data_IF_340176918383
#
_entry.id   IF_340176918383
#
_cell.length_a   1.000
_cell.length_b   1.000
_cell.length_c   1.000
_cell.angle_alpha   90.00
_cell.angle_beta   90.00
_cell.angle_gamma   90.00
#
_symmetry.space_group_name_H-M   'P 1'
#
loop_
_entity.id
_entity.type
_entity.pdbx_description
1 polymer ?
#
# COMPACT_ATOMS: atom_id res chain seq x y z
N UNK A 1 -18.52 -18.20 -52.59
CA UNK A 1 -16.99 -18.39 -51.62
C UNK A 1 -17.95 -17.82 -50.40
N UNK A 2 -18.23 -19.14 -49.42
CA UNK A 2 -18.16 -19.73 -48.40
C UNK A 2 -16.97 -19.59 -47.17
N UNK A 3 -17.57 -18.02 -46.39
CA UNK A 3 -16.19 -17.82 -45.20
C UNK A 3 -16.78 -18.74 -43.88
N UNK A 4 -16.37 -19.78 -43.39
CA UNK A 4 -16.78 -20.37 -42.00
C UNK A 4 -17.02 -19.74 -41.09
N UNK A 5 -17.66 -19.05 -39.77
CA UNK A 5 -17.55 -18.53 -38.84
C UNK A 5 -18.40 -20.12 -37.57
N UNK A 6 -16.94 -20.60 -37.23
CA UNK A 6 -16.63 -21.27 -35.83
C UNK A 6 -16.06 -20.98 -34.72
N UNK A 7 -16.15 -21.15 -33.85
CA UNK A 7 -17.13 -21.23 -32.89
C UNK A 7 -16.70 -20.15 -31.35
N UNK A 8 -17.16 -19.54 -30.64
CA UNK A 8 -16.66 -18.91 -29.55
C UNK A 8 -17.72 -19.22 -28.17
N UNK A 9 -18.99 -20.18 -28.84
CA UNK A 9 -19.65 -20.73 -27.75
C UNK A 9 -19.11 -21.65 -27.08
N UNK A 10 -18.06 -22.08 -27.15
CA UNK A 10 -17.81 -23.86 -26.41
C UNK A 10 -16.79 -23.53 -25.28
N UNK A 11 -15.98 -22.41 -25.24
CA UNK A 11 -15.02 -22.03 -23.82
C UNK A 11 -15.98 -21.33 -22.83
N UNK A 12 -17.13 -20.88 -23.10
CA UNK A 12 -17.94 -20.42 -21.68
C UNK A 12 -18.47 -21.80 -20.89
N UNK A 13 -18.93 -22.79 -21.43
CA UNK A 13 -19.57 -23.86 -21.16
C UNK A 13 -18.57 -24.41 -20.00
N UNK A 14 -17.43 -24.72 -20.57
CA UNK A 14 -16.38 -25.88 -19.82
C UNK A 14 -15.88 -24.87 -18.67
N UNK A 15 -15.84 -23.47 -18.36
CA UNK A 15 -15.17 -22.99 -17.72
C UNK A 15 -16.33 -23.08 -16.34
N UNK A 16 -17.81 -22.77 -16.48
CA UNK A 16 -18.95 -23.10 -15.43
C UNK A 16 -19.06 -24.47 -14.92
N UNK A 17 -18.78 -25.76 -15.88
CA UNK A 17 -18.38 -26.84 -15.15
C UNK A 17 -17.21 -27.12 -14.15
N UNK A 18 -16.11 -26.03 -14.40
CA UNK A 18 -15.10 -26.88 -13.85
C UNK A 18 -15.41 -25.78 -11.81
N UNK A 19 -16.16 -24.65 -12.21
CA UNK A 19 -16.66 -24.15 -11.09
C UNK A 19 -17.53 -24.95 -10.42
N UNK A 20 -18.13 -25.77 -10.53
CA UNK A 20 -18.63 -26.60 -10.22
C UNK A 20 -18.81 -27.70 -9.79
N UNK A 21 -17.22 -28.61 -10.22
CA UNK A 21 -17.19 -29.72 -9.44
C UNK A 21 -16.28 -29.43 -8.24
N UNK A 22 -15.91 -28.34 -7.93
CA UNK A 22 -15.14 -27.61 -6.72
C UNK A 22 -15.67 -27.09 -5.25
N UNK A 23 -17.24 -27.39 -5.90
CA UNK A 23 -17.95 -27.27 -4.67
C UNK A 23 -18.95 -28.43 -4.35
N UNK A 24 -18.51 -29.75 -5.24
CA UNK A 24 -19.54 -31.03 -4.48
C UNK A 24 -18.36 -31.73 -3.41
N UNK A 25 -16.84 -31.33 -3.42
CA UNK A 25 -16.01 -31.74 -2.55
C UNK A 25 -16.07 -31.08 -0.89
N UNK A 26 -17.03 -29.94 -0.79
CA UNK A 26 -17.29 -29.65 0.62
C UNK A 26 -18.72 -30.63 1.63
N UNK A 27 -19.18 -31.23 0.81
CA UNK A 27 -20.63 -32.07 0.96
C UNK A 27 -20.21 -33.07 1.87
N UNK A 28 -19.19 -33.90 1.99
CA UNK A 28 -18.76 -34.87 2.56
C UNK A 28 -17.68 -35.09 3.73
N UNK A 29 -18.14 -34.00 4.64
CA UNK A 29 -17.28 -34.22 6.07
C UNK A 29 -17.99 -34.62 7.10
N UNK A 30 -18.41 -35.89 6.93
CA UNK A 30 -19.51 -36.71 8.03
C UNK A 30 -19.02 -35.84 9.75
N UNK A 31 -19.81 -35.69 10.14
CA UNK A 31 -19.79 -35.50 11.71
C UNK A 31 -19.56 -36.42 12.14
N UNK A 32 -18.14 -36.53 12.85
CA UNK A 32 -17.57 -37.68 13.79
C UNK A 32 -18.19 -37.37 15.40
N UNK A 33 -18.79 -38.19 15.44
CA UNK A 33 -19.74 -38.58 16.54
C UNK A 33 -18.78 -38.41 17.92
N UNK A 34 -18.79 -37.18 18.50
CA UNK A 34 -17.73 -37.24 19.38
C UNK A 34 -18.66 -37.86 20.82
N UNK A 35 -18.11 -38.88 21.69
CA UNK A 35 -18.81 -39.66 22.38
C UNK A 35 -17.17 -39.44 23.88
N UNK A 36 -17.49 -38.27 24.27
CA UNK A 36 -17.22 -38.07 25.81
C UNK A 36 -17.60 -37.06 26.47
N UNK A 37 -18.85 -37.08 27.23
CA UNK A 37 -19.89 -36.53 28.02
C UNK A 37 -18.98 -35.24 28.77
N UNK A 38 -17.55 -35.26 29.30
CA UNK A 38 -16.73 -34.66 29.84
C UNK A 38 -16.46 -33.43 29.31
N UNK A 39 -16.32 -32.89 27.86
CA UNK A 39 -15.92 -32.14 27.54
C UNK A 39 -17.35 -30.93 26.87
N UNK A 40 -18.44 -31.66 27.31
CA UNK A 40 -19.75 -30.92 27.10
C UNK A 40 -20.26 -30.11 27.89
N UNK A 41 -19.52 -30.42 29.01
CA UNK A 41 -19.77 -29.30 30.75
C UNK A 41 -18.62 -28.03 30.42
N UNK A 42 -17.59 -28.47 29.84
CA UNK A 42 -16.54 -27.37 29.69
C UNK A 42 -17.18 -26.33 28.55
N UNK A 43 -17.89 -26.59 27.64
CA UNK A 43 -18.17 -25.56 26.54
C UNK A 43 -19.35 -25.34 26.81
N UNK A 44 -20.17 -25.67 27.87
CA UNK A 44 -21.40 -24.66 28.32
C UNK A 44 -20.84 -23.51 29.07
N UNK A 45 -19.70 -23.85 29.92
CA UNK A 45 -19.20 -22.97 31.08
C UNK A 45 -18.31 -21.99 30.26
N UNK A 46 -17.57 -21.90 29.16
CA UNK A 46 -16.84 -21.11 28.28
C UNK A 46 -17.82 -20.23 27.67
N UNK A 47 -19.23 -20.88 27.22
CA UNK A 47 -19.56 -20.30 26.25
C UNK A 47 -20.87 -18.97 27.25
N UNK A 48 -20.89 -19.87 28.53
CA UNK A 48 -21.24 -18.58 29.20
C UNK A 48 -20.70 -17.57 29.89
N UNK A 49 -18.94 -17.59 30.05
CA UNK A 49 -18.55 -16.61 30.58
C UNK A 49 -17.89 -15.84 29.25
N UNK A 50 -18.14 -16.66 28.23
CA UNK A 50 -17.44 -15.30 27.11
C UNK A 50 -19.03 -14.31 26.48
N UNK A 51 -19.94 -14.62 26.90
CA UNK A 51 -21.30 -13.99 26.70
C UNK A 51 -21.63 -12.64 28.51
N UNK A 52 -20.78 -13.22 29.24
CA UNK A 52 -20.68 -12.22 30.41
C UNK A 52 -20.00 -11.47 30.54
N UNK A 53 -18.80 -11.37 29.53
CA UNK A 53 -17.13 -10.32 29.27
C UNK A 53 -17.98 -9.48 28.14
N UNK A 54 -18.98 -9.80 27.46
CA UNK A 54 -19.73 -9.24 26.32
C UNK A 54 -20.12 -7.80 26.66
N UNK A 55 -20.96 -8.37 28.30
CA UNK A 55 -22.33 -7.55 28.63
C UNK A 55 -21.35 -6.73 28.89
N UNK A 56 -20.60 -6.74 29.63
CA UNK A 56 -19.39 -5.74 30.76
C UNK A 56 -18.91 -4.52 29.86
N UNK A 57 -18.72 -5.21 28.48
CA UNK A 57 -18.11 -3.70 27.99
C UNK A 57 -19.36 -3.10 26.94
N UNK A 58 -20.43 -3.61 26.86
CA UNK A 58 -21.14 -2.67 26.39
C UNK A 58 -21.51 -1.60 26.94
N UNK A 59 -21.68 -1.19 28.03
CA UNK A 59 -21.49 0.11 28.90
C UNK A 59 -21.05 1.33 28.86
N UNK A 60 -19.87 1.21 28.06
CA UNK A 60 -18.97 2.45 27.99
C UNK A 60 -18.80 2.89 26.72
N UNK A 61 -19.81 2.87 25.79
CA UNK A 61 -19.64 3.46 24.24
C UNK A 61 -19.61 5.19 24.81
N UNK A 62 -19.68 5.46 24.92
CA UNK A 62 -19.42 7.28 24.25
C UNK A 62 -19.02 7.34 22.80
N UNK A 63 -20.17 7.42 22.03
CA UNK A 63 -20.18 7.44 20.78
C UNK A 63 -19.59 9.12 20.67
N UNK A 64 -18.27 9.41 21.06
CA UNK A 64 -17.20 10.29 20.35
C UNK A 64 -17.33 9.77 19.04
N UNK A 65 -17.51 10.15 17.93
CA UNK A 65 -17.63 10.25 16.27
C UNK A 65 -15.99 10.72 16.40
N UNK A 66 -14.52 10.52 16.30
CA UNK A 66 -13.41 10.61 16.14
C UNK A 66 -13.59 10.68 14.64
N UNK A 67 -14.10 11.97 14.24
CA UNK A 67 -14.23 12.68 13.00
C UNK A 67 -12.46 12.76 13.05
N UNK A 68 -11.82 12.22 12.30
CA UNK A 68 -10.40 12.27 10.90
C UNK A 68 -10.62 13.83 10.65
N UNK A 69 -10.06 15.11 11.21
CA UNK A 69 -9.82 16.20 10.02
C UNK A 69 -9.53 15.44 8.66
N UNK A 70 -10.26 16.29 7.83
CA UNK A 70 -9.77 16.36 6.44
C UNK A 70 -8.18 16.79 5.89
N UNK A 71 -8.39 15.93 4.78
CA UNK A 71 -6.38 16.17 4.33
C UNK A 71 -6.32 17.96 3.99
N UNK A 72 -7.52 18.77 3.77
CA UNK A 72 -7.33 20.07 3.92
C UNK A 72 -7.22 20.25 5.40
N UNK A 73 -8.10 19.51 6.42
CA UNK A 73 -7.47 20.62 7.23
C UNK A 73 -6.39 20.68 8.14
N UNK A 74 -5.74 19.43 7.76
CA UNK A 74 -4.40 19.03 8.19
C UNK A 74 -3.17 20.50 7.37
N UNK A 75 -3.72 20.47 5.98
CA UNK A 75 -2.84 21.19 5.58
C UNK A 75 -3.36 22.66 5.68
N UNK A 76 -4.31 23.06 6.37
CA UNK A 76 -4.13 24.61 6.65
C UNK A 76 -3.91 24.70 8.21
N UNK A 77 -3.89 23.50 8.73
CA UNK A 77 -3.22 23.44 10.60
C UNK A 77 -1.86 24.04 10.36
N UNK A 78 -1.22 23.37 9.15
CA UNK A 78 0.07 22.91 8.79
C UNK A 78 0.46 24.41 8.12
N UNK A 79 -0.35 25.05 7.26
CA UNK A 79 -0.16 26.57 7.01
C UNK A 79 -0.06 27.56 8.55
N UNK A 80 -1.09 27.08 8.97
CA UNK A 80 -1.02 28.56 10.18
C UNK A 80 0.00 28.01 11.43
N UNK A 81 0.40 26.89 11.67
CA UNK A 81 1.44 26.80 12.47
C UNK A 81 2.93 27.21 12.28
N UNK A 82 3.12 27.89 10.66
CA UNK A 82 4.16 28.01 10.45
C UNK A 82 3.78 29.20 10.36
N UNK A 83 2.65 29.93 10.42
CA UNK A 83 2.74 31.32 10.57
C UNK A 83 2.52 31.87 11.97
N UNK A 84 2.81 31.18 12.86
CA UNK A 84 2.87 32.11 14.10
C UNK A 84 4.25 31.59 14.82
N UNK A 85 5.53 31.29 13.90
CA UNK A 85 7.10 31.70 14.48
C UNK A 85 7.26 32.32 13.61
N UNK A 86 8.22 33.31 13.48
CA UNK A 86 8.62 34.30 13.01
C UNK A 86 8.17 35.64 12.57
N UNK A 87 8.18 36.66 13.25
CA UNK A 87 7.98 38.05 12.87
C UNK A 87 9.42 38.51 12.48
N UNK A 88 10.15 37.85 11.91
CA UNK A 88 11.54 38.46 11.31
C UNK A 88 12.15 37.19 10.42
N UNK A 89 11.35 36.70 9.35
CA UNK A 89 12.18 35.79 8.44
C UNK A 89 12.10 36.69 7.06
N UNK A 90 13.02 37.04 6.65
CA UNK A 90 13.00 37.43 4.94
C UNK A 90 12.42 36.35 3.84
N UNK A 91 11.53 36.17 3.64
CA UNK A 91 11.06 35.29 2.42
C UNK A 91 12.18 35.38 1.67
N UNK A 92 12.97 34.20 2.11
CA UNK A 92 13.56 33.52 0.53
C UNK A 92 12.66 32.44 -0.37
N UNK A 93 12.88 32.78 -1.57
CA UNK A 93 11.87 32.47 -2.35
C UNK A 93 12.06 31.04 -2.30
N UNK A 94 11.50 30.02 -2.10
CA UNK A 94 11.88 28.37 -2.10
C UNK A 94 12.68 28.10 -3.12
N UNK A 95 13.82 27.62 -2.59
CA UNK A 95 14.71 27.70 -3.30
C UNK A 95 14.68 26.81 -3.81
N UNK A 96 15.73 26.89 -5.61
CA UNK A 96 15.46 26.01 -6.78
C UNK A 96 15.88 24.20 -6.42
N UNK A 97 16.03 23.94 -5.47
CA UNK A 97 16.63 22.65 -5.47
C UNK A 97 15.80 21.34 -4.75
N UNK A 98 14.39 21.58 -4.82
CA UNK A 98 13.60 21.18 -4.75
C UNK A 98 13.68 19.94 -3.00
N UNK A 99 14.45 20.95 -2.46
CA UNK A 99 14.61 20.15 -1.17
C UNK A 99 13.52 20.30 0.03
N UNK A 100 12.53 21.67 0.15
CA UNK A 100 11.90 21.63 0.61
C UNK A 100 10.39 21.44 0.47
N UNK A 101 10.12 20.97 -1.19
CA UNK A 101 9.28 20.07 -1.49
C UNK A 101 9.24 18.59 -1.45
N UNK A 102 10.33 18.11 -1.61
CA UNK A 102 10.82 16.69 -1.16
C UNK A 102 10.32 16.53 0.57
N UNK A 103 10.99 17.87 1.65
CA UNK A 103 10.86 17.66 2.81
C UNK A 103 9.10 17.77 2.95
N UNK A 104 8.31 18.50 2.10
CA UNK A 104 6.87 18.53 2.41
C UNK A 104 6.35 17.25 1.59
N UNK A 105 6.58 16.49 1.06
CA UNK A 105 6.63 15.30 0.40
C UNK A 105 6.54 14.12 1.77
N UNK A 106 7.74 14.20 1.86
CA UNK A 106 7.65 13.50 3.58
C UNK A 106 6.78 13.77 4.70
N UNK A 107 6.50 14.92 4.95
CA UNK A 107 5.70 15.28 5.93
C UNK A 107 4.42 14.74 5.54
N UNK A 108 3.66 14.70 4.12
CA UNK A 108 2.62 14.59 3.91
C UNK A 108 2.31 12.98 3.91
N UNK A 109 3.20 11.95 3.52
CA UNK A 109 3.18 10.67 3.26
C UNK A 109 3.71 9.70 4.13
N UNK A 110 4.32 10.12 5.74
CA UNK A 110 4.93 9.58 6.08
C UNK A 110 3.90 8.46 7.31
N UNK A 111 2.51 8.57 7.21
CA UNK A 111 1.90 7.76 7.99
C UNK A 111 1.51 7.21 7.10
N UNK A 112 1.30 7.22 5.78
CA UNK A 112 0.92 6.07 4.71
C UNK A 112 2.17 5.18 4.45
N UNK A 113 3.52 5.55 4.56
CA UNK A 113 4.38 4.47 4.98
C UNK A 113 4.54 3.84 6.05
N UNK A 114 4.30 4.30 6.80
CA UNK A 114 4.26 3.70 8.65
C UNK A 114 3.51 2.94 8.17
N UNK A 115 1.69 3.18 8.11
CA UNK A 115 0.77 2.05 7.67
C UNK A 115 1.43 0.81 6.58
N UNK A 116 2.25 1.07 5.85
CA UNK A 116 2.69 0.34 4.50
C UNK A 116 3.31 -0.78 5.72
N UNK A 117 4.68 -0.42 6.60
CA UNK A 117 5.95 -1.08 7.31
C UNK A 117 4.79 -1.65 7.97
N UNK A 118 3.45 -1.36 8.79
CA UNK A 118 2.70 -2.17 9.62
C UNK A 118 2.31 -3.70 9.12
N UNK A 119 1.36 -3.13 8.01
CA UNK A 119 0.76 -4.10 7.11
C UNK A 119 1.57 -5.14 6.61
N UNK A 120 2.82 -4.43 5.98
CA UNK A 120 3.30 -5.56 5.12
C UNK A 120 5.10 -5.75 5.44
N UNK A 121 5.03 -5.35 5.93
CA UNK A 121 6.52 -5.23 6.44
C UNK A 121 7.50 -4.72 5.28
N UNK A 122 7.30 -3.82 4.83
CA UNK A 122 8.38 -2.74 3.51
C UNK A 122 8.59 -1.66 4.62
N UNK A 123 10.35 -1.20 4.95
CA UNK A 123 10.43 -0.17 5.44
C UNK A 123 9.84 1.12 4.74
N UNK A 124 8.96 2.20 5.95
CA UNK A 124 8.74 3.17 5.61
C UNK A 124 9.62 4.25 5.09
N UNK A 125 11.05 3.53 5.40
CA UNK A 125 11.82 4.63 4.30
C UNK A 125 12.70 4.24 2.90
N UNK A 126 11.76 2.63 2.74
CA UNK A 126 12.25 2.37 1.17
C UNK A 126 10.98 3.02 0.86
N UNK A 127 9.62 3.14 1.20
CA UNK A 127 8.72 3.61 0.29
C UNK A 127 8.52 5.36 0.34
N UNK A 128 8.86 5.66 1.19
CA UNK A 128 9.35 7.11 0.84
C UNK A 128 9.61 7.81 0.04
N UNK A 129 11.68 6.76 -0.13
CA UNK A 129 12.30 7.13 -0.83
C UNK A 129 12.11 6.64 -2.37
N UNK A 130 11.60 5.80 -2.74
CA UNK A 130 10.99 5.46 -3.96
C UNK A 130 10.11 6.25 -4.27
N UNK A 131 8.64 6.83 -3.73
CA UNK A 131 8.34 7.89 -4.04
C UNK A 131 9.08 8.78 -4.14
N UNK A 132 10.05 9.52 -3.34
CA UNK A 132 10.12 11.04 -3.81
C UNK A 132 11.46 10.73 -5.32
N UNK A 133 11.98 9.26 -5.54
CA UNK A 133 12.90 9.37 -6.71
C UNK A 133 11.65 9.44 -7.36
N UNK A 134 10.65 8.31 -7.92
CA UNK A 134 9.52 8.04 -9.11
C UNK A 134 8.68 9.18 -9.56
N UNK A 135 8.95 10.00 -8.39
CA UNK A 135 7.54 11.05 -8.23
C UNK A 135 8.42 12.66 -8.22
N UNK A 136 9.55 12.99 -8.31
CA UNK A 136 10.24 13.96 -8.36
C UNK A 136 9.72 14.60 -6.99
N UNK A 137 9.64 14.22 -6.09
CA UNK A 137 8.69 14.55 -4.78
C UNK A 137 7.52 15.00 -4.55
N UNK A 138 7.00 14.14 -5.55
CA UNK A 138 5.72 14.67 -5.56
C UNK A 138 5.04 15.39 -7.05
N UNK A 139 5.80 15.80 -7.74
CA UNK A 139 5.15 16.82 -8.69
C UNK A 139 5.09 16.32 -9.86
N UNK A 140 5.68 14.85 -10.48
CA UNK A 140 5.73 14.46 -11.72
C UNK A 140 4.48 14.48 -12.59
N UNK A 141 4.49 14.05 -13.84
CA UNK A 141 2.50 14.43 -14.43
C UNK A 141 1.97 12.77 -13.67
N UNK A 142 2.35 11.77 -13.52
CA UNK A 142 2.00 10.64 -13.20
C UNK A 142 1.34 11.04 -11.30
N UNK A 143 2.37 11.90 -10.98
CA UNK A 143 2.10 11.50 -9.39
C UNK A 143 0.40 12.81 -9.60
N UNK A 144 0.49 13.35 -10.24
CA UNK A 144 -0.22 15.32 -10.29
C UNK A 144 -1.79 14.88 -10.46
N UNK A 145 -1.50 14.17 -12.34
CA UNK A 145 -2.81 13.16 -12.64
C UNK A 145 -3.37 12.12 -12.61
N UNK A 146 -2.06 11.39 -12.07
CA UNK A 146 -2.45 10.01 -12.01
C UNK A 146 -2.69 9.55 -10.96
N UNK A 147 -2.41 10.10 -9.59
CA UNK A 147 -2.25 9.68 -8.12
C UNK A 147 -0.75 9.14 -8.28
N UNK A 148 0.09 8.31 -9.28
CA UNK A 148 0.84 7.23 -9.32
C UNK A 148 2.11 7.65 -9.11
N UNK A 149 2.06 7.52 -7.78
CA UNK A 149 3.83 8.01 -6.88
C UNK A 149 5.39 7.18 -7.48
N UNK A 150 4.71 6.11 -7.55
CA UNK A 150 5.83 5.03 -8.19
C UNK A 150 6.19 4.60 -9.57
N UNK A 151 5.27 5.20 -10.57
CA UNK A 151 5.36 5.14 -11.85
C UNK A 151 4.94 3.73 -12.27
N UNK A 152 3.85 2.91 -11.65
CA UNK A 152 3.53 1.35 -11.42
C UNK A 152 2.50 1.43 -12.77
N UNK A 153 3.37 0.52 -14.41
CA UNK A 153 2.50 0.48 -15.52
C UNK A 153 1.33 -0.44 -15.34
N UNK A 154 0.46 -0.08 -15.75
CA UNK A 154 -1.03 -1.24 -16.13
C UNK A 154 -0.53 -2.17 -16.96
N UNK A 155 -0.55 -3.75 -16.43
CA UNK A 155 -0.06 -4.82 -16.84
C UNK A 155 -1.39 -5.10 -17.15
N UNK A 156 -1.67 -7.02 -17.72
CA UNK A 156 -3.09 -7.19 -18.35
C UNK A 156 -3.95 -8.02 -17.05
N UNK A 157 -3.35 -7.60 -15.61
CA UNK A 157 -3.61 -7.94 -14.45
C UNK A 157 -4.34 -6.95 -13.92
N UNK A 158 -4.08 -5.71 -14.29
CA UNK A 158 -4.81 -3.91 -13.83
C UNK A 158 -5.95 -3.94 -14.74
N UNK A 159 -7.01 -3.91 -14.03
CA UNK A 159 -8.78 -3.60 -14.40
C UNK A 159 -9.11 -2.27 -14.00
N UNK A 160 -8.41 -1.33 -12.83
CA UNK A 160 -8.36 -0.02 -13.26
C UNK A 160 -8.46 0.93 -14.27
N UNK A 161 -8.71 2.33 -13.76
CA UNK A 161 -8.12 3.10 -15.14
C UNK A 161 -6.67 3.33 -15.21
N UNK A 162 -6.25 3.93 -16.48
CA UNK A 162 -5.15 4.12 -16.73
C UNK A 162 -4.75 5.18 -17.20
N UNK A 163 -3.69 6.31 -17.09
CA UNK A 163 -3.02 7.38 -17.82
C UNK A 163 -2.28 6.81 -18.39
N UNK A 164 -1.48 7.88 -19.54
CA UNK A 164 -0.57 8.16 -20.52
C UNK A 164 0.36 8.94 -20.37
N UNK A 165 1.37 9.31 -19.99
CA UNK A 165 2.15 10.28 -19.83
C UNK A 165 1.99 11.52 -21.89
N UNK A 166 2.10 12.57 -21.78
CA UNK A 166 2.13 13.28 -22.67
C UNK A 166 3.41 12.49 -23.75
N UNK A 167 3.26 12.45 -24.81
CA UNK A 167 3.69 11.44 -25.94
C UNK A 167 4.21 9.96 -25.87
N UNK A 168 3.77 9.63 -24.83
CA UNK A 168 4.13 8.12 -24.54
C UNK A 168 2.82 7.18 -24.46
N UNK A 169 3.00 5.99 -25.46
CA UNK A 169 1.59 4.88 -25.68
C UNK A 169 1.98 4.36 -24.24
N UNK A 170 2.81 4.26 -23.27
CA UNK A 170 2.65 3.43 -22.19
C UNK A 170 1.37 3.94 -21.29
N UNK A 171 0.85 2.58 -20.68
CA UNK A 171 -0.19 2.72 -19.93
C UNK A 171 -0.10 2.93 -18.11
N UNK A 172 -0.44 3.96 -18.00
CA UNK A 172 0.33 3.57 -16.49
C UNK A 172 -0.67 3.48 -15.64
N UNK A 173 -0.78 3.05 -14.27
CA UNK A 173 -2.06 2.81 -13.47
C UNK A 173 -2.35 3.91 -12.88
N UNK A 174 -3.92 4.55 -12.78
CA UNK A 174 -4.33 5.51 -12.17
C UNK A 174 -5.41 5.15 -11.16
N UNK A 175 -4.80 6.21 -9.94
CA UNK A 175 -5.49 5.88 -9.02
C UNK A 175 -6.52 6.77 -8.48
N UNK A 176 -7.65 6.21 -7.62
CA UNK A 176 -8.23 7.28 -6.99
C UNK A 176 -8.16 8.19 -6.25
N UNK A 177 -6.95 7.96 -5.40
CA UNK A 177 -6.38 8.29 -3.78
C UNK A 177 -4.71 8.01 -4.07
N UNK A 178 -4.44 8.81 -3.59
CA UNK A 178 -2.42 8.48 -3.44
C UNK A 178 -2.41 7.48 -2.63
N UNK A 179 -3.20 7.21 -1.49
CA UNK A 179 -3.37 6.49 -0.45
C UNK A 179 -4.07 4.42 -1.18
N UNK A 180 -4.44 4.90 -2.18
CA UNK A 180 -4.77 3.42 -3.11
C UNK A 180 -3.27 3.17 -3.99
N UNK A 181 -2.86 4.01 -4.04
CA UNK A 181 -1.17 3.89 -4.71
C UNK A 181 -0.37 3.43 -3.99
N UNK A 182 -0.50 3.66 -2.78
CA UNK A 182 0.69 3.39 -1.55
C UNK A 182 0.75 2.06 -1.37
N UNK A 183 -0.81 1.34 -1.52
CA UNK A 183 -1.29 0.37 -0.79
C UNK A 183 -0.84 -0.99 -1.98
N UNK A 184 -1.08 -0.42 -2.99
CA UNK A 184 -0.85 -0.95 -4.24
C UNK A 184 0.83 -1.37 -4.78
N UNK A 185 1.81 0.26 -4.46
CA UNK A 185 2.66 -0.11 -4.61
C UNK A 185 3.43 -1.21 -3.13
N UNK A 186 3.00 -1.81 -2.03
CA UNK A 186 3.04 -2.39 -0.98
C UNK A 186 2.69 -3.73 -1.64
N UNK A 187 1.44 -3.78 -2.37
CA UNK A 187 1.05 -5.01 -2.81
C UNK A 187 2.17 -5.57 -4.02
N UNK A 188 2.78 -4.63 -4.80
CA UNK A 188 3.72 -4.97 -5.99
C UNK A 188 4.73 -5.24 -5.12
N UNK A 189 5.47 -4.92 -4.20
CA UNK A 189 6.47 -5.04 -3.86
C UNK A 189 6.30 -6.88 -3.05
N UNK A 190 5.15 -6.99 -2.45
CA UNK A 190 4.78 -8.35 -2.03
C UNK A 190 4.74 -9.74 -2.79
N UNK A 191 4.96 -9.39 -4.17
CA UNK A 191 4.99 -10.46 -5.24
C UNK A 191 6.52 -11.55 -5.10
N UNK A 192 6.18 -12.46 -5.37
CA UNK A 192 7.12 -13.59 -5.37
C UNK A 192 8.61 -13.19 -5.44
N UNK A 193 8.55 -12.38 -6.91
CA UNK A 193 9.90 -11.73 -6.89
C UNK A 193 10.56 -11.06 -6.24
N UNK A 194 9.77 -10.24 -5.64
CA UNK A 194 10.27 -9.38 -4.05
C UNK A 194 10.96 -10.46 -3.11
N UNK A 195 10.36 -11.91 -2.81
CA UNK A 195 10.05 -12.48 -1.45
C UNK A 195 11.47 -12.76 -0.77
N UNK A 196 13.31 -12.24 -1.14
CA UNK A 196 14.35 -12.22 -0.88
C UNK A 196 14.41 -10.92 -0.33
N UNK A 197 13.77 -10.06 -0.03
CA UNK A 197 13.53 -8.40 0.26
C UNK A 197 13.34 -8.76 2.11
N UNK A 198 11.70 -9.71 2.47
CA UNK A 198 11.70 -9.75 3.78
C UNK A 198 12.41 -10.65 4.30
N UNK A 199 13.50 -10.92 3.70
CA UNK A 199 14.51 -12.05 4.99
C UNK A 199 15.50 -10.95 5.17
N UNK A 200 15.29 -9.37 5.04
CA UNK A 200 16.24 -8.42 5.31
C UNK A 200 15.28 -7.67 6.39
N UNK A 201 16.51 -7.35 7.54
CA UNK A 201 15.76 -6.26 8.80
C UNK A 201 15.33 -5.24 8.59
N UNK A 202 14.10 -5.06 9.27
CA UNK A 202 13.72 -3.68 8.97
C UNK A 202 14.11 -2.46 8.40
N UNK A 203 15.04 -2.09 9.59
CA UNK A 203 16.24 -1.16 10.05
C UNK A 203 17.00 -1.24 8.75
N UNK A 204 17.38 -2.33 8.02
CA UNK A 204 18.46 -2.40 7.07
C UNK A 204 18.03 -1.91 5.75
N UNK A 205 17.99 -0.95 5.33
CA UNK A 205 17.48 0.51 4.51
C UNK A 205 18.68 0.24 3.28
N UNK A 206 19.98 -0.04 3.54
CA UNK A 206 20.95 0.01 2.54
C UNK A 206 21.07 -1.48 2.29
N UNK A 207 19.95 -2.65 2.67
CA UNK A 207 20.01 -3.96 2.27
C UNK A 207 19.26 -3.65 1.34
N UNK A 208 18.00 -3.61 1.87
CA UNK A 208 16.86 -3.23 0.92
C UNK A 208 16.65 -2.31 -0.31
N UNK A 209 17.75 -1.23 -0.69
CA UNK A 209 17.82 -0.95 -1.70
C UNK A 209 18.81 -1.55 -2.63
N UNK A 210 20.00 -2.18 -2.40
CA UNK A 210 20.51 -2.91 -2.74
C UNK A 210 19.86 -4.25 -3.28
N UNK A 211 19.19 -5.01 -2.29
CA UNK A 211 18.25 -6.26 -2.86
C UNK A 211 17.38 -5.73 -4.00
N UNK A 212 16.51 -4.40 -3.89
CA UNK A 212 15.50 -4.05 -4.82
C UNK A 212 15.71 -3.86 -6.17
N UNK A 213 17.36 -3.38 -6.40
CA UNK A 213 18.05 -3.51 -7.64
C UNK A 213 18.38 -5.11 -8.23
N UNK A 214 18.88 -5.95 -7.38
CA UNK A 214 18.77 -6.96 -7.73
C UNK A 214 17.28 -7.67 -8.29
N UNK A 215 16.61 -7.99 -7.25
CA UNK A 215 15.17 -7.89 -8.28
C UNK A 215 14.48 -7.33 -9.36
N UNK A 216 15.62 -6.50 -9.77
CA UNK A 216 15.46 -5.64 -10.81
C UNK A 216 13.70 -4.70 -10.65
N UNK A 217 13.89 -4.12 -9.89
CA UNK A 217 12.55 -2.97 -9.80
C UNK A 217 12.87 -2.07 -10.54
N UNK A 218 14.54 -1.09 -10.61
CA UNK A 218 14.67 -0.50 -12.01
C UNK A 218 15.74 -0.90 -12.80
N UNK A 219 15.78 -0.10 -14.05
CA UNK A 219 17.29 -0.47 -15.01
C UNK A 219 18.59 0.21 -14.01
N UNK A 220 17.96 0.94 -13.94
CA UNK A 220 19.42 2.00 -14.11
C UNK A 220 20.55 1.09 -12.32
N UNK A 221 21.67 1.21 -13.06
CA UNK A 221 22.69 0.50 -12.21
C UNK A 221 23.19 1.67 -11.09
N UNK A 222 22.86 2.59 -11.25
CA UNK A 222 22.77 3.55 -9.68
C UNK A 222 21.76 4.02 -9.00
N UNK A 223 20.84 2.97 -9.04
CA UNK A 223 19.42 3.35 -8.58
C UNK A 223 19.47 3.13 -7.33
N UNK A 224 20.27 1.91 -6.50
CA UNK A 224 20.75 1.57 -4.98
C UNK A 224 21.26 2.61 -4.35
N UNK A 225 22.40 3.39 -4.51
CA UNK A 225 23.06 4.16 -4.17
C UNK A 225 22.07 5.41 -4.08
N UNK A 226 21.16 5.83 -5.46
CA UNK A 226 20.44 6.93 -5.63
C UNK A 226 19.30 7.40 -4.24
N UNK A 227 18.53 5.83 -4.04
CA UNK A 227 17.77 5.37 -3.21
C UNK A 227 18.47 5.60 -1.98
N UNK A 228 19.62 5.26 -1.25
CA UNK A 228 20.22 5.12 -0.43
C UNK A 228 20.61 6.57 0.27
N UNK A 229 20.87 7.79 -0.52
CA UNK A 229 21.38 9.09 -0.66
C UNK A 229 20.02 9.87 -0.34
N UNK A 230 18.81 9.64 -0.69
CA UNK A 230 17.91 10.09 -0.68
C UNK A 230 16.97 9.38 1.05
N UNK A 231 17.35 8.56 1.00
CA UNK A 231 17.07 7.89 2.47
C UNK A 231 17.65 8.37 3.32
N UNK A 232 19.27 9.33 3.54
CA UNK A 232 19.95 9.67 4.53
C UNK A 232 19.96 11.30 4.24
N UNK A 233 19.63 11.58 2.76
CA UNK A 233 19.49 12.88 3.24
C UNK A 233 18.15 13.79 3.90
N UNK A 234 16.85 12.53 3.94
CA UNK A 234 15.94 13.57 4.46
C UNK A 234 15.48 12.47 5.71
N UNK A 235 16.91 12.12 6.03
CA UNK A 235 16.60 10.97 7.35
C UNK A 235 15.50 10.08 7.99
N UNK A 236 14.96 9.57 6.40
CA UNK A 236 14.13 8.60 6.72
C UNK A 236 13.95 7.05 7.57
N UNK A 237 15.22 6.86 7.60
CA UNK A 237 15.38 5.80 8.45
C UNK A 237 15.33 5.74 9.66
N UNK A 238 14.84 7.00 10.69
CA UNK A 238 14.74 7.23 11.28
C UNK A 238 12.94 7.03 11.90
N UNK A 239 12.08 6.48 10.59
CA UNK A 239 11.01 5.70 10.93
C UNK A 239 11.18 4.67 10.96
N UNK A 240 11.75 3.85 10.67
CA UNK A 240 11.96 2.36 11.13
C UNK A 240 12.13 1.59 12.23
N UNK A 241 12.65 2.74 13.15
CA UNK A 241 13.25 2.26 14.50
C UNK A 241 12.10 1.45 15.51
#
# INVERSE_FOLDING_TARGET
MLVKMVPLYKDRANRVQKHRAHLSDFAEMQPILYKDSKYFLYHITATVLCATFLAFFASCSSNRKVTHPSQSDRNYRYEQTNRKTDGNSSYTPIGRDGTAQRRHYVATFADAAIRNRERYGIPAAITLGQGILESAGGTSYLATKGNNHFGIKATSDWDGRTICKPGESVKYRKYASVADCFADHARFLSRKRYAPLFRLKITDYKGWARKLKECGYATDPNYASKLIKVIETYNLQSLDR
#
